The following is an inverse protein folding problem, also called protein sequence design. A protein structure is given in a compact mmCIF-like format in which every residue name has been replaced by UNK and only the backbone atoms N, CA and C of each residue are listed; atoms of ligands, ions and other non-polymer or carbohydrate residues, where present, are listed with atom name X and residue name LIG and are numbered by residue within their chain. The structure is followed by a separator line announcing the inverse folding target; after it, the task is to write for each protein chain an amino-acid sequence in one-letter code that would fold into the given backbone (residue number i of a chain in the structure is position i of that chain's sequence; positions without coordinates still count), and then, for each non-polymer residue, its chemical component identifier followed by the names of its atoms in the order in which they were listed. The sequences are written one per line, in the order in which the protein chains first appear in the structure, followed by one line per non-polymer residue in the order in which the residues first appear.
data_IF_946933116925
#
_entry.id   IF_946933116925
#
_cell.length_a   1.000
_cell.length_b   1.000
_cell.length_c   1.000
_cell.angle_alpha   90.00
_cell.angle_beta   90.00
_cell.angle_gamma   90.00
#
_symmetry.space_group_name_H-M   'P 1'
#
loop_
_entity.id
_entity.type
_entity.pdbx_description
1 polymer ?
#
# COMPACT_ATOMS: atom_id res chain seq x y z
N UNK A 1 6.53 -11.71 1.20
CA UNK A 1 6.73 -10.45 1.94
C UNK A 1 6.14 -10.44 3.34
N UNK A 2 5.08 -11.69 3.32
CA UNK A 2 4.86 -11.72 4.64
C UNK A 2 5.81 -12.72 5.33
N UNK A 3 6.59 -13.85 4.59
CA UNK A 3 7.50 -14.44 5.46
C UNK A 3 9.00 -13.39 5.81
N UNK A 4 8.77 -12.51 5.81
CA UNK A 4 9.62 -11.58 6.05
C UNK A 4 9.09 -10.06 6.73
N UNK A 5 7.88 -10.46 7.02
CA UNK A 5 7.51 -9.68 8.51
C UNK A 5 6.38 -8.44 7.83
N UNK A 6 5.96 -8.07 6.93
CA UNK A 6 5.23 -7.07 5.99
C UNK A 6 3.46 -7.80 5.97
N UNK A 7 2.84 -6.79 6.33
CA UNK A 7 1.29 -7.71 6.34
C UNK A 7 0.64 -6.73 5.23
N UNK A 8 -0.16 -7.06 4.76
CA UNK A 8 -1.32 -5.96 3.68
C UNK A 8 -1.91 -4.99 4.76
N UNK A 9 -1.60 -3.68 4.37
CA UNK A 9 -2.48 -2.67 4.98
C UNK A 9 -3.69 -2.22 4.55
N UNK A 10 -5.09 -2.48 5.07
CA UNK A 10 -6.40 -2.38 4.77
C UNK A 10 -6.12 -0.89 3.70
N UNK A 11 -6.01 0.32 5.22
CA UNK A 11 -5.84 1.77 4.04
C UNK A 11 -4.68 2.15 3.25
N UNK A 12 -4.34 0.75 2.55
CA UNK A 12 -3.73 1.33 1.45
C UNK A 12 -3.89 2.32 0.48
N UNK A 13 -5.54 2.30 -0.31
CA UNK A 13 -5.80 3.12 -1.46
C UNK A 13 -5.79 4.78 -0.27
N UNK A 14 -5.79 5.23 0.63
CA UNK A 14 -5.34 6.65 1.51
C UNK A 14 -4.31 6.72 1.52
N UNK A 15 -3.11 5.70 1.76
CA UNK A 15 -1.73 6.25 1.95
C UNK A 15 -0.85 6.23 0.73
N UNK A 16 -1.53 5.75 -0.55
CA UNK A 16 -1.43 5.89 -2.10
C UNK A 16 -1.79 7.56 -2.03
N UNK A 17 -2.94 7.91 -1.79
CA UNK A 17 -3.25 9.42 -1.83
C UNK A 17 -2.74 10.23 -1.60
N UNK A 18 -2.36 10.38 0.01
CA UNK A 18 -1.54 11.04 0.66
C UNK A 18 -0.44 11.79 0.61
N UNK A 19 0.45 10.25 -0.16
CA UNK A 19 2.33 10.30 -0.24
C UNK A 19 2.09 10.68 -1.72
N UNK A 20 1.26 9.56 -2.86
CA UNK A 20 1.98 9.70 -4.21
C UNK A 20 0.73 10.25 -4.86
N UNK A 21 1.36 10.91 -6.09
CA UNK A 21 0.32 11.43 -7.27
C UNK A 21 1.00 10.52 -8.15
N UNK A 22 -0.38 9.47 -8.08
CA UNK A 22 -0.36 8.44 -9.27
C UNK A 22 -2.10 8.22 -9.78
N UNK A 23 -2.17 7.84 -11.12
CA UNK A 23 -3.27 7.54 -11.52
C UNK A 23 -4.50 6.66 -10.71
N UNK A 24 -5.48 6.78 -10.86
CA UNK A 24 -6.53 5.72 -10.04
C UNK A 24 -6.33 4.67 -10.51
N UNK A 25 -6.31 4.35 -12.01
CA UNK A 25 -6.21 2.65 -12.58
C UNK A 25 -4.65 2.30 -11.66
N UNK A 26 -3.57 3.21 -11.31
CA UNK A 26 -2.41 2.59 -10.44
C UNK A 26 -2.76 2.17 -9.33
N UNK A 27 -3.71 3.22 -8.53
CA UNK A 27 -3.53 2.96 -7.42
C UNK A 27 -4.73 1.39 -7.62
N UNK A 28 -5.20 0.92 -7.79
CA UNK A 28 -6.76 0.23 -7.96
C UNK A 28 -5.64 -1.48 -8.31
N UNK A 29 -4.53 -1.09 -8.93
CA UNK A 29 -3.39 -2.26 -9.11
C UNK A 29 -2.72 -2.32 -8.13
N UNK A 30 -2.27 -1.11 -7.32
CA UNK A 30 -1.58 -1.11 -6.16
C UNK A 30 -1.47 -2.03 -5.22
N UNK A 31 -0.59 -2.59 -4.07
CA UNK A 31 -0.85 -3.16 -3.28
C UNK A 31 0.06 -2.20 -2.01
N UNK A 32 -0.47 -1.97 -0.93
CA UNK A 32 0.57 -1.26 0.39
C UNK A 32 0.86 -2.03 1.27
N UNK A 33 2.11 -2.51 1.24
CA UNK A 33 2.71 -3.44 2.15
C UNK A 33 3.29 -2.67 3.18
N UNK A 34 3.08 -2.71 4.84
CA UNK A 34 3.74 -2.28 6.11
C UNK A 34 4.30 -3.09 6.60
N UNK A 35 5.56 -2.88 7.47
CA UNK A 35 6.36 -3.69 8.62
C UNK A 35 5.76 -3.23 10.38
N UNK A 36 5.58 -4.03 10.76
CA UNK A 36 5.05 -3.66 12.31
C UNK A 36 6.51 -4.18 12.78
N UNK A 37 7.00 -2.64 12.95
CA UNK A 37 8.46 -2.52 13.62
C UNK A 37 8.50 -2.94 15.12
#
# INVERSE_FOLDING_TARGET
YEKHGFRLLPDGDVLLRTYWDIPARQRETSVVLGREV
#
